data_IF_054243643305
#
_entry.id   IF_054243643305
#
_cell.length_a   1.000
_cell.length_b   1.000
_cell.length_c   1.000
_cell.angle_alpha   90.00
_cell.angle_beta   90.00
_cell.angle_gamma   90.00
#
_symmetry.space_group_name_H-M   'P 1'
#
loop_
_entity.id
_entity.type
_entity.pdbx_description
1 polymer ?
#
# COMPACT_ATOMS: atom_id res chain seq x y z
N UNK A 1 13.98 44.93 54.87
CA UNK A 1 13.19 45.14 54.24
C UNK A 1 12.98 44.42 52.86
N UNK A 2 11.87 44.07 52.43
CA UNK A 2 11.70 42.64 51.76
C UNK A 2 12.11 42.59 50.62
N UNK A 3 13.03 41.82 49.64
CA UNK A 3 13.69 41.59 48.50
C UNK A 3 12.34 40.93 47.57
N UNK A 4 11.65 41.51 46.52
CA UNK A 4 10.40 41.03 45.86
C UNK A 4 11.40 40.68 44.55
N UNK A 5 11.08 39.42 44.17
CA UNK A 5 11.73 38.14 43.05
C UNK A 5 10.28 37.88 42.47
N UNK A 6 10.73 38.38 41.02
CA UNK A 6 9.39 38.83 39.71
C UNK A 6 9.87 37.64 39.10
N UNK A 7 9.61 36.33 39.31
CA UNK A 7 9.28 35.49 38.23
C UNK A 7 8.45 35.26 37.18
N UNK A 8 9.49 35.37 35.98
CA UNK A 8 8.32 35.46 34.88
C UNK A 8 8.11 34.33 34.28
N UNK A 9 6.87 33.65 34.47
CA UNK A 9 6.54 32.41 33.65
C UNK A 9 6.51 32.78 32.31
N UNK A 10 7.37 32.26 31.32
CA UNK A 10 6.99 32.61 30.07
C UNK A 10 6.62 30.97 29.59
N UNK A 11 5.13 31.18 29.13
CA UNK A 11 4.32 29.67 28.89
C UNK A 11 5.15 29.40 27.22
N UNK A 12 5.95 28.55 26.70
CA UNK A 12 6.12 28.36 25.49
C UNK A 12 5.24 27.08 25.10
N UNK A 13 4.03 27.78 24.00
CA UNK A 13 3.45 27.41 23.38
C UNK A 13 4.20 26.73 22.16
N UNK A 14 3.83 25.68 22.24
CA UNK A 14 4.95 24.78 20.80
C UNK A 14 3.40 24.62 19.92
N UNK A 15 3.60 25.69 18.94
CA UNK A 15 2.93 25.82 17.43
C UNK A 15 3.23 24.13 16.84
N UNK A 16 1.98 22.82 17.16
CA UNK A 16 2.46 22.30 16.35
C UNK A 16 1.68 22.31 14.75
N UNK A 17 2.92 22.64 13.93
CA UNK A 17 2.71 22.86 12.34
C UNK A 17 2.18 21.92 11.64
N UNK A 18 0.89 21.72 11.31
CA UNK A 18 -0.21 20.59 10.89
C UNK A 18 1.26 19.92 10.00
N UNK A 19 0.86 18.23 9.87
CA UNK A 19 1.91 17.47 9.16
C UNK A 19 1.19 17.48 7.53
N UNK A 20 2.07 17.87 6.26
CA UNK A 20 1.59 17.98 5.48
C UNK A 20 0.66 16.24 4.92
N UNK A 21 -0.27 16.22 4.56
CA UNK A 21 -1.43 15.73 3.84
C UNK A 21 -0.99 15.17 2.44
N UNK A 22 0.13 14.36 2.15
CA UNK A 22 0.62 13.79 1.06
C UNK A 22 -1.05 13.01 0.17
N UNK A 23 -1.40 13.60 -0.74
CA UNK A 23 -2.43 12.51 -1.21
C UNK A 23 -2.24 11.20 -1.66
N UNK A 24 -2.89 10.30 -1.66
CA UNK A 24 -1.84 8.84 -2.16
C UNK A 24 -1.93 8.68 -3.50
N UNK A 25 -1.19 8.65 -4.00
CA UNK A 25 -0.63 8.21 -5.51
C UNK A 25 -0.29 6.99 -5.48
N UNK A 26 -1.03 6.08 -6.44
CA UNK A 26 -0.32 4.56 -6.90
C UNK A 26 -0.96 4.50 -8.73
N UNK A 27 0.29 3.77 -9.27
CA UNK A 27 0.51 3.32 -10.56
C UNK A 27 0.21 1.70 -10.44
N UNK A 28 -0.54 1.02 -11.23
CA UNK A 28 0.03 -0.56 -11.05
C UNK A 28 -0.31 -1.23 -11.97
N UNK A 29 0.29 -2.12 -12.58
CA UNK A 29 0.15 -2.88 -13.59
C UNK A 29 0.01 -4.40 -13.35
N UNK A 30 -0.57 -5.17 -14.21
CA UNK A 30 -0.59 -6.90 -13.87
C UNK A 30 0.06 -7.14 -15.22
N UNK A 31 1.10 -8.06 -14.92
CA UNK A 31 1.51 -8.68 -16.10
C UNK A 31 1.51 -10.27 -15.73
N UNK A 32 1.44 -11.23 -16.51
CA UNK A 32 1.18 -13.06 -16.68
C UNK A 32 2.76 -13.43 -16.42
N UNK A 33 3.25 -13.58 -14.94
CA UNK A 33 4.46 -14.74 -14.93
C UNK A 33 4.04 -15.89 -14.94
N UNK A 34 5.54 -16.54 -15.11
CA UNK A 34 5.47 -18.54 -15.72
C UNK A 34 3.84 -19.09 -15.31
N UNK A 35 3.51 -20.32 -15.55
CA UNK A 35 2.50 -20.70 -15.70
C UNK A 35 0.97 -19.59 -15.77
N UNK A 36 1.14 -19.09 -16.38
CA UNK A 36 -0.37 -18.08 -15.85
C UNK A 36 -0.84 -17.88 -14.39
N UNK A 37 0.28 -17.42 -14.01
CA UNK A 37 -0.04 -16.81 -12.75
C UNK A 37 0.23 -15.36 -13.21
N UNK A 38 -0.97 -13.93 -12.80
CA UNK A 38 -0.57 -12.91 -12.35
C UNK A 38 0.16 -12.56 -11.23
N UNK A 39 1.36 -11.27 -11.53
CA UNK A 39 2.06 -10.56 -10.89
C UNK A 39 1.32 -9.13 -10.96
N UNK A 40 1.10 -8.53 -9.61
CA UNK A 40 0.38 -7.13 -9.65
C UNK A 40 2.18 -6.46 -9.33
N UNK A 41 2.72 -5.48 -9.78
CA UNK A 41 3.63 -4.52 -10.00
C UNK A 41 3.27 -2.74 -10.02
N UNK A 42 3.54 -2.20 -9.47
CA UNK A 42 3.52 -0.83 -9.14
C UNK A 42 4.50 0.03 -8.44
N UNK A 43 3.99 1.64 -8.65
CA UNK A 43 4.98 2.40 -7.82
C UNK A 43 3.89 3.32 -7.37
N UNK A 44 4.12 3.93 -5.80
CA UNK A 44 2.96 4.93 -4.75
C UNK A 44 3.80 5.54 -4.30
N UNK A 45 3.75 6.57 -3.63
CA UNK A 45 4.02 7.57 -2.70
C UNK A 45 3.77 7.51 -1.28
N UNK A 46 3.21 6.22 -1.03
CA UNK A 46 3.16 5.57 0.38
C UNK A 46 4.97 5.20 0.83
N UNK A 47 5.14 5.87 2.70
CA UNK A 47 6.24 5.66 2.72
C UNK A 47 6.54 3.81 2.97
N UNK A 48 8.01 4.05 3.12
CA UNK A 48 8.47 2.83 2.89
C UNK A 48 8.57 1.79 4.18
N UNK A 49 7.83 0.53 3.68
CA UNK A 49 7.55 -0.21 5.39
C UNK A 49 6.21 -0.43 4.99
N UNK A 50 5.35 0.47 4.02
CA UNK A 50 3.71 0.49 4.30
C UNK A 50 3.33 -1.11 4.01
N UNK A 51 2.42 -1.89 4.62
CA UNK A 51 2.09 -2.99 4.18
C UNK A 51 0.73 -2.32 2.84
N UNK A 52 0.87 -3.31 2.08
CA UNK A 52 -0.36 -3.28 1.29
C UNK A 52 -0.71 -4.38 1.28
N UNK A 53 -2.34 -4.49 0.94
CA UNK A 53 -3.19 -5.42 0.70
C UNK A 53 -3.60 -5.57 -0.87
N UNK A 54 -3.40 -6.32 -1.76
CA UNK A 54 -3.72 -6.54 -2.93
C UNK A 54 -4.82 -7.99 -3.28
N UNK A 55 -6.10 -7.17 -3.69
CA UNK A 55 -6.81 -8.42 -4.45
C UNK A 55 -7.19 -8.70 -5.85
N UNK A 56 -7.03 -9.70 -6.40
CA UNK A 56 -7.22 -10.22 -7.52
C UNK A 56 -8.36 -10.33 -7.17
N UNK A 57 -9.50 -9.96 -8.21
CA UNK A 57 -10.79 -10.71 -8.59
C UNK A 57 -11.20 -10.87 -10.05
N UNK A 58 -11.53 -11.38 -10.59
CA UNK A 58 -12.14 -11.80 -11.79
C UNK A 58 -13.75 -12.51 -11.67
N UNK A 59 -14.42 -11.41 -11.81
CA UNK A 59 -15.67 -11.71 -12.60
C UNK A 59 -16.33 -12.69 -13.06
N UNK A 60 -16.05 -13.34 -14.14
CA UNK A 60 -16.78 -14.40 -14.86
C UNK A 60 -16.47 -15.39 -14.05
N UNK A 61 -15.18 -15.52 -13.62
CA UNK A 61 -14.78 -16.72 -12.18
C UNK A 61 -15.62 -17.56 -11.39
N UNK A 62 -15.75 -16.03 -10.80
CA UNK A 62 -15.67 -15.93 -9.09
C UNK A 62 -14.42 -15.87 -8.41
N UNK A 63 -13.65 -16.37 -9.44
CA UNK A 63 -12.16 -16.33 -8.47
C UNK A 63 -11.90 -15.11 -7.94
N UNK A 64 -11.18 -15.16 -6.66
CA UNK A 64 -10.77 -14.22 -5.92
C UNK A 64 -9.52 -14.74 -5.45
N UNK A 65 -7.97 -13.80 -5.02
CA UNK A 65 -7.42 -14.08 -4.07
C UNK A 65 -6.55 -12.91 -3.99
N UNK A 66 -6.27 -12.77 -2.35
CA UNK A 66 -5.73 -11.64 -1.82
C UNK A 66 -4.03 -12.14 -1.15
N UNK A 67 -3.55 -10.73 -1.19
CA UNK A 67 -2.01 -11.19 -0.96
C UNK A 67 -1.41 -9.97 -0.40
N UNK A 68 -0.48 -10.19 0.64
CA UNK A 68 0.14 -8.66 1.25
C UNK A 68 1.62 -8.18 0.00
N UNK A 69 2.16 -6.83 0.33
CA UNK A 69 3.26 -6.66 0.03
C UNK A 69 3.71 -5.48 0.79
N UNK A 70 4.42 -5.27 0.98
CA UNK A 70 5.29 -4.28 1.42
C UNK A 70 5.72 -3.06 0.10
N UNK A 71 5.88 -1.70 0.59
CA UNK A 71 6.32 -1.43 -0.10
C UNK A 71 8.30 -0.37 -0.08
N UNK A 72 8.67 -0.73 -1.21
CA UNK A 72 9.48 -0.47 -0.77
C UNK A 72 10.45 0.05 -2.17
N UNK A 73 11.60 1.48 -1.86
CA UNK A 73 11.65 2.52 -2.67
C UNK A 73 11.04 2.69 -4.01
N UNK A 74 9.48 3.17 -3.48
CA UNK A 74 8.50 3.73 -3.70
C UNK A 74 7.85 2.98 -4.49
N UNK A 75 7.93 1.41 -4.59
CA UNK A 75 7.29 0.27 -5.58
C UNK A 75 6.52 -0.77 -4.38
N UNK A 76 6.14 -1.49 -5.49
CA UNK A 76 5.47 -2.88 -4.43
C UNK A 76 5.44 -4.04 -5.94
N UNK A 77 5.51 -5.08 -5.23
CA UNK A 77 5.34 -6.17 -6.29
C UNK A 77 4.71 -7.42 -5.08
N UNK A 78 3.68 -7.89 -6.10
CA UNK A 78 2.96 -9.29 -5.24
C UNK A 78 2.00 -10.36 -6.18
N UNK A 79 2.19 -11.19 -6.04
CA UNK A 79 1.76 -12.45 -6.43
C UNK A 79 2.92 -13.55 -6.45
N UNK A 80 3.33 -14.45 -7.43
CA UNK A 80 2.25 -14.77 -7.93
C UNK A 80 0.64 -15.38 -7.76
N UNK A 81 -0.27 -14.59 -8.16
CA UNK A 81 -1.76 -15.15 -7.77
C UNK A 81 -2.09 -16.41 -8.13
N UNK A 82 -2.87 -17.46 -7.21
CA UNK A 82 -3.00 -18.59 -7.89
C UNK A 82 -4.68 -19.34 -7.51
N UNK A 83 -4.77 -20.16 -7.95
CA UNK A 83 -6.51 -20.93 -7.11
C UNK A 83 -5.85 -22.21 -6.44
N UNK A 84 -5.31 -22.11 -5.35
CA UNK A 84 -5.25 -23.13 -4.84
C UNK A 84 -4.08 -24.08 -5.86
N UNK A 85 -3.08 -23.62 -6.12
CA UNK A 85 -1.86 -23.91 -6.56
C UNK A 85 -2.28 -23.92 -8.37
N UNK A 86 -3.34 -23.73 -8.67
CA UNK A 86 -4.12 -23.63 -10.60
C UNK A 86 -3.63 -22.21 -10.80
N UNK A 87 -3.37 -22.13 -12.22
CA UNK A 87 -3.56 -21.15 -13.05
C UNK A 87 -5.17 -20.00 -12.62
N UNK A 88 -4.98 -18.95 -12.83
CA UNK A 88 -5.90 -18.02 -13.14
C UNK A 88 -7.04 -17.89 -14.37
N UNK A 89 -6.54 -18.64 -15.11
CA UNK A 89 -7.03 -18.85 -16.82
C UNK A 89 -8.30 -18.79 -17.20
N UNK A 90 -8.35 -18.10 -18.43
CA UNK A 90 -9.50 -18.00 -18.32
C UNK A 90 -10.19 -19.07 -19.13
N UNK A 91 -11.26 -19.47 -18.76
CA UNK A 91 -12.18 -20.28 -19.39
C UNK A 91 -12.00 -20.49 -20.51
N UNK A 92 -11.34 -21.12 -21.64
CA UNK A 92 -11.77 -21.62 -23.01
C UNK A 92 -13.24 -21.76 -23.53
N UNK A 93 -13.26 -20.97 -23.80
CA UNK A 93 -14.82 -20.67 -24.62
C UNK A 93 -14.17 -22.05 -25.59
N UNK A 94 -14.59 -23.14 -25.27
CA UNK A 94 -14.38 -24.21 -26.47
C UNK A 94 -14.86 -23.90 -27.46
N UNK A 95 -15.08 -24.66 -28.52
CA UNK A 95 -14.81 -24.42 -30.14
C UNK A 95 -16.51 -23.88 -30.95
#
# INVERSE_FOLDING_TARGET
MKRVLTIMTGALIAAMAPAPVFAFKATMSAKVEAADKPVVIGTTNLPEGTELMVTVKRSESGYMAQDKTRVSNGGFRVGPFSQGGRSVEPRHLFP
#
